data_IF_988065565311
#
_entry.id   IF_988065565311
#
_cell.length_a   1.000
_cell.length_b   1.000
_cell.length_c   1.000
_cell.angle_alpha   90.00
_cell.angle_beta   90.00
_cell.angle_gamma   90.00
#
_symmetry.space_group_name_H-M   'P 1'
#
loop_
_entity.id
_entity.type
_entity.pdbx_description
1 polymer ?
#
# COMPACT_ATOMS: atom_id res chain seq x y z
N UNK A 1 15.69 27.00 6.60
CA UNK A 1 15.03 25.76 6.40
C UNK A 1 14.27 25.44 5.02
N UNK A 2 15.24 25.08 4.53
CA UNK A 2 15.50 24.24 2.78
C UNK A 2 13.99 23.34 2.83
N UNK A 3 12.87 23.90 1.94
CA UNK A 3 11.73 22.93 1.84
C UNK A 3 12.15 21.79 0.57
N UNK A 4 12.12 20.76 1.52
CA UNK A 4 12.63 19.36 0.99
C UNK A 4 11.55 19.15 -0.48
N UNK A 5 11.90 18.50 -1.62
CA UNK A 5 11.01 18.61 -2.58
C UNK A 5 9.61 17.26 -1.88
N UNK A 6 8.63 17.44 -2.67
CA UNK A 6 7.67 16.85 -2.45
C UNK A 6 7.74 15.72 -3.75
N UNK A 7 7.40 14.71 -3.42
CA UNK A 7 7.33 13.17 -3.92
C UNK A 7 6.47 13.27 -5.15
N UNK A 8 6.47 13.03 -6.19
CA UNK A 8 5.52 12.84 -7.60
C UNK A 8 4.51 11.94 -7.12
N UNK A 9 3.39 12.23 -6.28
CA UNK A 9 2.22 11.75 -5.86
C UNK A 9 0.66 12.44 -4.88
N UNK A 10 0.47 11.87 -4.51
CA UNK A 10 -0.51 12.54 -3.38
C UNK A 10 -0.36 14.08 -2.71
N UNK A 11 0.77 14.45 -3.09
CA UNK A 11 1.32 15.44 -2.27
C UNK A 11 2.41 15.30 -1.04
N UNK A 12 1.97 14.37 -0.24
CA UNK A 12 2.73 14.05 0.63
C UNK A 12 4.65 14.41 0.75
N UNK A 13 4.94 14.74 1.36
CA UNK A 13 6.08 15.05 1.76
C UNK A 13 6.73 13.09 2.23
N UNK A 14 7.74 13.03 1.39
CA UNK A 14 8.54 11.35 1.46
C UNK A 14 9.85 11.62 1.99
N UNK A 15 10.15 11.04 2.93
CA UNK A 15 11.85 10.91 3.17
C UNK A 15 11.82 9.36 3.50
N UNK A 16 13.01 8.62 3.05
CA UNK A 16 13.42 8.06 3.38
C UNK A 16 14.61 8.24 4.15
N UNK A 17 14.53 7.31 5.67
CA UNK A 17 15.73 7.44 6.41
C UNK A 17 15.40 6.13 7.48
N UNK A 18 16.50 6.07 8.36
CA UNK A 18 16.77 4.51 8.98
C UNK A 18 16.17 5.48 10.45
N UNK A 19 14.85 4.50 10.69
CA UNK A 19 13.65 5.11 11.88
C UNK A 19 14.57 3.67 12.86
N UNK A 20 14.56 4.56 14.36
CA UNK A 20 14.26 3.59 15.28
C UNK A 20 13.29 3.15 15.47
N UNK A 21 13.15 2.01 16.33
CA UNK A 21 11.83 1.20 16.69
C UNK A 21 10.38 1.97 17.53
N UNK A 22 11.26 3.03 18.18
CA UNK A 22 10.48 4.15 19.17
C UNK A 22 9.57 4.90 18.51
N UNK A 23 10.27 5.10 17.16
CA UNK A 23 9.84 6.42 16.20
C UNK A 23 8.45 5.34 15.51
N UNK A 24 8.05 4.08 16.02
CA UNK A 24 7.14 3.40 15.59
C UNK A 24 5.83 4.00 16.46
N UNK A 25 6.28 3.72 17.69
CA UNK A 25 4.97 4.01 19.23
C UNK A 25 4.35 5.14 18.86
N UNK A 26 5.19 6.90 17.95
CA UNK A 26 4.35 7.62 18.12
C UNK A 26 3.79 7.91 16.96
N UNK A 27 3.89 7.02 15.91
CA UNK A 27 3.28 7.24 14.75
C UNK A 27 1.75 7.69 14.57
N UNK A 28 1.66 8.43 14.25
CA UNK A 28 0.05 8.63 14.19
C UNK A 28 -0.73 7.17 13.18
N UNK A 29 -0.07 6.87 12.02
CA UNK A 29 -0.40 5.83 11.11
C UNK A 29 0.93 4.76 10.83
N UNK A 30 0.44 4.06 10.99
CA UNK A 30 1.60 2.86 10.10
C UNK A 30 0.85 2.00 9.40
N UNK A 31 1.41 1.49 7.81
CA UNK A 31 1.28 0.51 7.03
C UNK A 31 2.61 -0.04 6.20
N UNK A 32 2.23 -1.44 6.04
CA UNK A 32 2.89 -2.27 5.13
C UNK A 32 2.44 -2.46 4.01
N UNK A 33 3.33 -2.65 3.03
CA UNK A 33 2.95 -2.28 1.86
C UNK A 33 4.47 -3.71 1.18
N UNK A 34 3.42 -4.32 0.04
CA UNK A 34 3.98 -6.05 -0.55
C UNK A 34 2.97 -6.32 -1.52
N UNK A 35 3.60 -7.49 -2.65
CA UNK A 35 2.56 -7.87 -3.88
C UNK A 35 1.61 -8.58 -3.22
N UNK A 36 2.09 -9.36 -2.14
CA UNK A 36 1.04 -10.18 -1.25
C UNK A 36 -0.19 -9.32 -0.14
N UNK A 37 0.66 -8.50 0.28
CA UNK A 37 -0.09 -7.64 1.36
C UNK A 37 -0.70 -6.37 0.97
N UNK A 38 -0.41 -6.22 -0.29
CA UNK A 38 -0.90 -4.38 -0.91
C UNK A 38 -0.68 -3.15 -0.04
N UNK A 39 -1.65 -2.67 0.17
CA UNK A 39 -1.42 -1.53 1.43
C UNK A 39 -2.27 -1.74 2.54
N UNK A 40 -1.70 -3.12 3.56
CA UNK A 40 -2.05 -3.25 4.95
C UNK A 40 -1.86 -1.83 5.80
N UNK A 41 -3.30 -1.66 6.60
CA UNK A 41 -2.67 -0.97 7.71
C UNK A 41 -2.05 -1.49 8.76
N UNK A 42 -1.38 -1.02 9.97
CA UNK A 42 -1.00 -1.76 11.16
C UNK A 42 -2.06 -0.91 12.56
N UNK A 43 -2.62 -1.37 12.92
CA UNK A 43 -2.79 -1.09 14.08
C UNK A 43 -2.48 -0.94 15.17
N UNK A 44 -1.27 -1.61 15.53
CA UNK A 44 -0.18 -1.70 16.99
C UNK A 44 0.39 -1.99 16.92
N UNK A 45 1.85 -1.83 17.25
CA UNK A 45 3.38 -3.01 17.43
C UNK A 45 3.58 -3.01 18.65
N UNK A 46 3.78 -4.05 18.74
CA UNK A 46 4.37 -4.53 20.38
C UNK A 46 3.08 -4.46 21.39
N UNK A 47 1.91 -4.57 20.82
CA UNK A 47 0.72 -4.16 22.02
C UNK A 47 0.67 -2.73 21.83
N UNK A 48 1.19 -1.81 21.15
CA UNK A 48 1.28 -0.50 21.56
C UNK A 48 0.26 0.32 20.39
N UNK A 49 -0.78 0.65 20.49
CA UNK A 49 -1.28 1.05 19.52
C UNK A 49 -1.09 2.26 18.96
N UNK A 50 -1.04 2.66 17.03
CA UNK A 50 -1.15 3.56 16.58
C UNK A 50 -2.32 4.80 16.95
N UNK A 51 -1.87 6.05 16.87
CA UNK A 51 -2.80 6.59 17.19
C UNK A 51 -4.02 7.10 16.46
N UNK A 52 -4.07 6.24 15.45
CA UNK A 52 -5.70 6.07 14.26
C UNK A 52 -5.94 4.74 14.82
N UNK A 53 -5.16 3.97 15.53
CA UNK A 53 -5.81 2.55 16.19
C UNK A 53 -6.86 2.07 14.26
N UNK A 54 -5.35 1.89 13.54
CA UNK A 54 -6.25 1.91 12.35
C UNK A 54 -5.65 2.53 11.11
N UNK A 55 -6.76 2.26 9.61
CA UNK A 55 -6.22 3.30 8.51
C UNK A 55 -6.84 4.71 8.89
N UNK A 56 -5.70 5.31 8.93
CA UNK A 56 -6.09 6.51 9.03
C UNK A 56 -6.39 7.47 7.58
N UNK A 57 -6.40 9.02 7.25
CA UNK A 57 -6.62 9.56 6.21
C UNK A 57 -5.46 9.36 4.71
N UNK A 58 -4.26 9.17 5.68
CA UNK A 58 -3.23 8.82 4.32
C UNK A 58 -2.86 7.38 4.14
N UNK A 59 -3.11 6.48 5.19
CA UNK A 59 -3.58 5.49 4.44
C UNK A 59 -4.17 4.64 3.79
N UNK A 60 -5.37 5.30 3.89
CA UNK A 60 -6.91 5.48 3.17
C UNK A 60 -6.35 5.92 1.61
N UNK A 61 -5.73 7.48 1.49
CA UNK A 61 -5.76 7.75 0.25
C UNK A 61 -4.99 6.93 -0.29
N UNK A 62 -3.87 6.48 0.49
CA UNK A 62 -2.39 5.88 -0.73
C UNK A 62 -3.22 4.47 -1.41
N UNK A 63 -4.13 3.42 -0.07
CA UNK A 63 -4.40 2.11 -0.75
C UNK A 63 -5.86 2.86 -2.13
N UNK A 64 -6.51 3.38 -1.82
CA UNK A 64 -7.18 4.13 -2.79
C UNK A 64 -6.95 4.28 -3.86
N UNK A 65 -5.58 5.02 -4.11
CA UNK A 65 -5.15 4.90 -5.46
C UNK A 65 -4.14 4.23 -6.05
N UNK A 66 -3.57 3.14 -4.85
CA UNK A 66 -3.51 1.97 -5.18
C UNK A 66 -4.23 1.06 -5.92
N UNK A 67 -4.90 0.82 -5.24
CA UNK A 67 -6.49 -0.09 -5.85
C UNK A 67 -7.10 0.53 -7.45
N UNK A 68 -7.09 1.91 -7.17
CA UNK A 68 -7.57 2.14 -8.51
C UNK A 68 -6.88 2.45 -9.65
N UNK A 69 -5.69 1.53 -9.64
CA UNK A 69 -5.12 1.05 -10.93
C UNK A 69 -5.57 -0.13 -11.28
N UNK A 70 -6.22 -1.06 -10.54
CA UNK A 70 -6.84 -1.71 -10.77
C UNK A 70 -8.06 -2.15 -11.20
N UNK A 71 -8.81 -0.83 -10.93
CA UNK A 71 -10.05 -0.82 -11.34
C UNK A 71 -10.07 0.29 -12.38
N UNK A 72 -9.25 0.88 -12.70
CA UNK A 72 -9.14 1.66 -13.90
C UNK A 72 -9.08 3.27 -13.48
N UNK A 73 -9.25 3.59 -12.06
CA UNK A 73 -10.30 4.94 -11.80
C UNK A 73 -9.07 5.61 -11.11
N UNK A 74 -7.96 5.21 -11.09
CA UNK A 74 -6.68 5.59 -10.94
C UNK A 74 -5.70 6.03 -12.55
N UNK A 75 -5.54 6.82 -13.14
CA UNK A 75 -4.87 6.82 -14.51
C UNK A 75 -3.13 6.45 -14.39
N UNK A 76 -3.24 5.05 -14.78
CA UNK A 76 -1.38 4.66 -14.60
C UNK A 76 0.00 5.43 -15.41
N UNK A 77 -0.08 6.51 -14.45
CA UNK A 77 0.73 7.92 -14.68
C UNK A 77 2.50 7.01 -14.95
N UNK A 78 2.68 5.72 -14.52
CA UNK A 78 3.81 5.67 -14.54
C UNK A 78 4.06 4.20 -15.72
N UNK A 79 2.91 3.77 -16.49
CA UNK A 79 3.28 2.62 -17.00
C UNK A 79 3.36 1.05 -15.97
N UNK A 80 3.06 0.99 -15.12
CA UNK A 80 3.12 -0.43 -14.30
C UNK A 80 2.52 -1.15 -14.67
N UNK A 81 1.35 -1.24 -15.23
CA UNK A 81 0.54 -2.14 -15.79
C UNK A 81 0.84 -3.15 -17.42
N UNK A 82 1.03 -4.55 -17.23
CA UNK A 82 0.78 -4.60 -18.52
C UNK A 82 -0.10 -5.17 -18.61
N UNK A 83 -1.19 -4.70 -20.09
CA UNK A 83 -2.05 -5.27 -20.87
C UNK A 83 -2.06 -6.65 -21.30
N UNK A 84 -2.59 -8.05 -20.58
CA UNK A 84 -2.49 -9.15 -21.46
C UNK A 84 -3.73 -9.63 -22.25
N UNK A 85 -3.43 -9.71 -23.45
CA UNK A 85 -4.18 -9.20 -24.65
C UNK A 85 -5.41 -10.27 -25.05
N UNK A 86 -4.63 -11.68 -24.11
CA UNK A 86 -5.40 -12.63 -24.27
C UNK A 86 -5.98 -13.18 -23.17
N UNK A 87 -7.76 -13.78 -23.36
CA UNK A 87 -8.46 -13.76 -22.38
C UNK A 87 -7.92 -15.27 -21.86
N UNK A 88 -7.55 -15.39 -20.57
CA UNK A 88 -7.12 -16.83 -20.32
C UNK A 88 -8.47 -17.52 -20.03
N UNK A 89 -9.03 -18.40 -20.83
CA UNK A 89 -10.18 -19.46 -20.50
C UNK A 89 -10.00 -19.50 -18.79
N UNK A 90 -10.99 -19.77 -18.26
CA UNK A 90 -11.02 -20.13 -16.95
C UNK A 90 -10.74 -21.66 -16.86
N UNK A 91 -9.64 -21.90 -16.54
CA UNK A 91 -9.23 -23.40 -16.91
C UNK A 91 -9.73 -24.04 -15.39
N UNK A 92 -10.84 -24.76 -15.47
CA UNK A 92 -11.29 -25.67 -14.50
C UNK A 92 -9.93 -25.98 -13.63
N UNK A 93 -10.42 -25.94 -12.32
CA UNK A 93 -9.80 -25.84 -10.98
C UNK A 93 -9.97 -27.66 -10.86
N UNK A 94 -8.41 -28.11 -11.27
CA UNK A 94 -8.10 -29.45 -10.81
C UNK A 94 -7.81 -30.11 -9.54
N UNK A 95 -8.79 -29.90 -8.84
CA UNK A 95 -8.78 -31.07 -7.30
C UNK A 95 -7.58 -31.52 -7.17
N UNK A 96 -6.64 -31.08 -6.66
CA UNK A 96 -5.34 -31.88 -6.29
C UNK A 96 -5.87 -32.91 -5.02
N UNK A 97 -6.15 -34.12 -5.14
CA UNK A 97 -6.06 -35.15 -4.88
C UNK A 97 -4.99 -35.32 -4.10
N UNK A 98 -4.91 -35.22 -2.86
CA UNK A 98 -3.76 -35.52 -1.51
C UNK A 98 -3.77 -37.10 -1.93
N UNK A 99 -3.04 -37.88 -2.00
CA UNK A 99 -2.78 -39.34 -1.77
C UNK A 99 -1.62 -39.17 -0.67
#
# INVERSE_FOLDING_TARGET
MAACPRGPGLGYETREQVLPREALYVADEIFMTGTAAEITPVRSVDGIATRCAGPGPVTKAVNAAFRGLFDGSTPDRFGWLEPIATPVPASTVREVEHA
#
